data_IF_981710481669
#
_entry.id   IF_981710481669
#
_cell.length_a   1.000
_cell.length_b   1.000
_cell.length_c   1.000
_cell.angle_alpha   90.00
_cell.angle_beta   90.00
_cell.angle_gamma   90.00
#
_symmetry.space_group_name_H-M   'P 1'
#
loop_
_entity.id
_entity.type
_entity.pdbx_description
1 polymer ?
#
# COMPACT_ATOMS: atom_id res chain seq x y z
N UNK A 1 -13.44 -18.14 9.34
CA UNK A 1 -14.50 -16.98 8.56
C UNK A 1 -13.73 -17.09 7.02
N UNK A 2 -14.35 -18.10 6.21
CA UNK A 2 -14.37 -18.24 4.43
C UNK A 2 -13.99 -16.47 3.94
N UNK A 3 -12.72 -16.70 2.98
CA UNK A 3 -12.68 -15.86 2.42
C UNK A 3 -13.87 -14.64 1.46
N UNK A 4 -14.68 -15.50 0.95
CA UNK A 4 -16.12 -15.03 0.33
C UNK A 4 -17.11 -14.44 1.04
N UNK A 5 -17.22 -14.61 2.24
CA UNK A 5 -18.05 -14.14 3.23
C UNK A 5 -17.60 -12.88 4.26
N UNK A 6 -16.00 -13.02 4.23
CA UNK A 6 -15.04 -11.83 4.32
C UNK A 6 -15.33 -10.71 3.43
N UNK A 7 -15.15 -11.41 1.88
CA UNK A 7 -14.99 -10.53 1.02
C UNK A 7 -16.29 -9.47 0.65
N UNK A 8 -17.70 -10.21 0.41
CA UNK A 8 -18.88 -9.62 0.47
C UNK A 8 -19.55 -8.60 1.32
N UNK A 9 -18.98 -9.29 2.74
CA UNK A 9 -19.09 -8.07 3.43
C UNK A 9 -18.09 -7.02 3.31
N UNK A 10 -16.69 -6.64 3.09
CA UNK A 10 -16.11 -5.86 2.68
C UNK A 10 -16.57 -5.08 1.37
N UNK A 11 -16.93 -5.84 0.53
CA UNK A 11 -17.94 -4.94 -0.93
C UNK A 11 -19.51 -4.12 -0.26
N UNK A 12 -19.87 -4.90 0.11
CA UNK A 12 -21.29 -4.28 1.41
C UNK A 12 -21.12 -3.04 1.99
N UNK A 13 -20.17 -3.19 2.81
CA UNK A 13 -19.15 -1.88 3.84
C UNK A 13 -19.24 -0.80 2.99
N UNK A 14 -18.70 -1.07 1.71
CA UNK A 14 -18.03 -0.10 0.85
C UNK A 14 -18.53 0.56 0.07
N UNK A 15 -19.98 -0.34 -0.73
CA UNK A 15 -21.24 0.53 -1.18
C UNK A 15 -21.93 1.47 -0.26
N UNK A 16 -22.16 1.34 0.80
CA UNK A 16 -22.94 2.00 1.55
C UNK A 16 -22.27 3.04 2.57
N UNK A 17 -20.62 3.31 2.55
CA UNK A 17 -20.23 4.13 3.45
C UNK A 17 -20.32 5.52 2.50
N UNK A 18 -20.56 6.60 3.31
CA UNK A 18 -20.31 8.33 2.79
C UNK A 18 -18.90 8.55 2.89
N UNK A 19 -18.31 9.14 1.78
CA UNK A 19 -16.82 9.70 1.46
C UNK A 19 -17.26 10.61 1.27
N UNK A 20 -16.20 11.80 2.14
CA UNK A 20 -16.76 13.46 1.73
C UNK A 20 -15.31 13.93 1.00
N UNK A 21 -15.79 14.62 -0.17
CA UNK A 21 -14.97 15.02 -1.25
C UNK A 21 -13.80 15.70 -0.54
N UNK A 22 -12.32 15.29 -1.24
CA UNK A 22 -11.08 15.89 -1.43
C UNK A 22 -11.33 17.67 -1.88
N UNK A 23 -10.80 18.48 -1.56
CA UNK A 23 -10.62 19.74 -2.52
C UNK A 23 -9.26 19.72 -3.06
N UNK A 24 -8.49 20.22 -4.12
CA UNK A 24 -7.15 20.55 -4.04
C UNK A 24 -6.67 21.54 -4.13
N UNK A 25 -5.64 21.73 -3.17
CA UNK A 25 -4.95 22.73 -2.67
C UNK A 25 -3.80 23.23 -3.52
N UNK A 26 -3.00 22.01 -3.83
CA UNK A 26 -2.05 22.45 -4.79
C UNK A 26 -1.91 21.33 -6.16
N UNK A 27 -1.65 21.36 -7.39
CA UNK A 27 -1.27 20.95 -8.15
C UNK A 27 -0.39 20.65 -8.80
N UNK A 28 0.96 20.37 -8.55
CA UNK A 28 2.19 20.03 -9.57
C UNK A 28 2.14 18.94 -10.56
N UNK A 29 1.23 18.07 -10.67
CA UNK A 29 1.49 17.09 -11.03
C UNK A 29 2.00 17.50 -12.76
N UNK A 30 1.66 18.48 -13.11
CA UNK A 30 2.05 18.61 -14.72
C UNK A 30 3.63 18.40 -14.66
N UNK A 31 4.48 18.94 -13.79
CA UNK A 31 5.83 18.71 -13.40
C UNK A 31 6.57 17.74 -13.82
N UNK A 32 5.71 16.76 -13.68
CA UNK A 32 5.86 14.94 -13.75
C UNK A 32 5.26 14.03 -14.72
N UNK A 33 5.73 13.35 -15.47
CA UNK A 33 5.18 12.32 -16.07
C UNK A 33 4.63 11.34 -15.34
N UNK A 34 3.03 11.31 -15.19
CA UNK A 34 2.80 10.46 -14.57
C UNK A 34 1.46 9.86 -15.18
N UNK A 35 0.88 8.73 -15.62
CA UNK A 35 -0.15 7.97 -15.91
C UNK A 35 -1.65 8.91 -14.72
N UNK A 36 -2.53 9.08 -15.53
CA UNK A 36 -4.15 9.25 -15.08
C UNK A 36 -4.45 8.03 -15.02
N UNK A 37 -5.59 8.25 -14.15
CA UNK A 37 -6.49 7.18 -13.45
C UNK A 37 -7.34 7.28 -12.83
N UNK A 38 -8.73 7.73 -13.72
CA UNK A 38 -9.58 7.90 -12.57
C UNK A 38 -11.24 7.53 -13.55
N UNK A 39 -12.08 7.77 -12.83
CA UNK A 39 -13.39 8.05 -13.36
C UNK A 39 -14.61 9.16 -12.89
N UNK A 40 -15.93 8.96 -13.08
CA UNK A 40 -16.57 10.21 -12.83
C UNK A 40 -16.53 10.44 -11.19
N UNK A 41 -16.75 9.17 -10.53
CA UNK A 41 -16.51 9.14 -9.23
C UNK A 41 -15.05 9.91 -8.38
N UNK A 42 -13.85 9.63 -9.46
CA UNK A 42 -13.00 9.88 -8.54
C UNK A 42 -13.35 11.56 -8.89
N UNK A 43 -13.07 11.72 -10.07
CA UNK A 43 -13.56 13.29 -10.27
C UNK A 43 -13.86 14.50 -9.31
N UNK A 44 -15.52 13.68 -8.80
CA UNK A 44 -16.24 13.90 -7.64
C UNK A 44 -15.97 14.17 -6.24
N UNK A 45 -14.89 12.93 -6.09
CA UNK A 45 -14.58 12.44 -4.68
C UNK A 45 -13.37 12.77 -4.41
N UNK A 46 -12.50 12.68 -4.97
CA UNK A 46 -11.05 12.86 -4.89
C UNK A 46 -10.89 14.34 -5.55
N UNK A 47 -11.73 15.04 -6.19
CA UNK A 47 -11.24 16.11 -6.99
C UNK A 47 -10.52 16.12 -8.32
N UNK A 48 -10.35 15.14 -9.01
CA UNK A 48 -9.27 14.26 -10.22
C UNK A 48 -9.44 13.21 -10.27
N UNK A 49 -8.28 12.91 -11.69
CA UNK A 49 -7.64 11.32 -11.83
C UNK A 49 -6.33 11.30 -10.68
N UNK A 50 -6.11 9.94 -10.05
CA UNK A 50 -5.08 9.79 -9.64
C UNK A 50 -4.13 9.65 -10.66
N UNK A 51 -3.16 9.99 -10.00
CA UNK A 51 -1.57 10.41 -10.63
C UNK A 51 -0.46 9.38 -10.14
N UNK A 52 0.12 8.30 -11.52
CA UNK A 52 0.64 7.58 -10.84
C UNK A 52 1.81 7.54 -11.55
N UNK A 53 3.44 7.36 -10.97
CA UNK A 53 4.57 7.04 -11.35
C UNK A 53 4.22 5.88 -12.73
N UNK A 54 5.24 6.74 -13.64
CA UNK A 54 5.42 5.24 -14.47
C UNK A 54 6.52 3.96 -13.85
N UNK A 55 6.34 2.89 -13.98
CA UNK A 55 7.23 1.68 -13.51
C UNK A 55 8.96 2.28 -13.73
N UNK A 56 9.64 2.10 -12.77
CA UNK A 56 11.22 2.18 -13.40
C UNK A 56 11.68 0.51 -14.68
N UNK A 57 12.74 1.14 -15.22
CA UNK A 57 12.78 -0.17 -16.22
C UNK A 57 13.35 -1.48 -15.98
N UNK A 58 13.21 -2.18 -14.47
CA UNK A 58 14.12 -2.71 -14.07
C UNK A 58 13.48 -3.56 -12.84
N UNK A 59 12.62 -2.03 -11.78
CA UNK A 59 12.01 -2.43 -10.49
C UNK A 59 10.70 -2.31 -10.66
N UNK A 60 9.81 -2.68 -9.86
CA UNK A 60 7.87 -2.07 -9.57
C UNK A 60 8.13 -0.72 -9.06
N UNK A 61 7.44 -0.02 -9.24
CA UNK A 61 7.03 1.56 -9.35
C UNK A 61 6.56 1.06 -7.43
N UNK A 62 7.50 1.44 -5.99
CA UNK A 62 6.83 1.26 -4.83
C UNK A 62 6.06 2.67 -4.64
N UNK A 63 4.93 2.59 -4.44
CA UNK A 63 4.19 4.01 -3.65
C UNK A 63 4.36 3.37 -2.07
N UNK A 64 4.73 4.33 -0.98
CA UNK A 64 4.03 4.24 0.28
C UNK A 64 3.08 4.65 0.59
N UNK A 65 1.82 4.10 1.54
CA UNK A 65 1.19 4.92 1.97
C UNK A 65 0.74 4.55 3.25
N UNK A 66 0.46 6.43 3.95
CA UNK A 66 0.23 6.07 5.37
C UNK A 66 -0.71 7.17 5.57
N UNK A 67 -1.21 6.90 7.24
CA UNK A 67 -2.00 8.02 7.67
C UNK A 67 -1.21 8.22 9.22
N UNK A 68 -1.31 9.03 9.22
CA UNK A 68 -0.51 10.13 10.55
C UNK A 68 -1.57 10.49 11.30
N UNK A 69 -1.41 10.91 12.61
CA UNK A 69 -1.82 11.87 13.44
C UNK A 69 -1.53 13.62 13.77
N UNK A 70 -2.35 14.40 13.94
CA UNK A 70 -1.58 15.92 13.26
C UNK A 70 -0.46 16.05 13.93
N UNK A 71 0.03 15.38 14.99
CA UNK A 71 1.31 15.77 15.61
C UNK A 71 2.74 14.07 15.06
N UNK A 72 2.18 13.29 13.84
CA UNK A 72 2.85 13.08 13.30
C UNK A 72 3.61 11.65 13.51
N UNK A 73 2.72 10.99 14.29
CA UNK A 73 2.50 9.66 15.00
C UNK A 73 1.83 8.92 13.55
N UNK A 74 2.30 7.28 13.27
CA UNK A 74 1.77 6.46 12.86
C UNK A 74 1.42 5.24 13.27
N UNK A 75 1.19 4.98 14.38
CA UNK A 75 1.65 3.58 14.99
C UNK A 75 0.56 3.63 15.87
N UNK A 76 -0.67 2.49 16.08
CA UNK A 76 -1.46 2.84 16.88
C UNK A 76 -1.97 1.15 16.55
N UNK A 77 -3.04 0.57 17.73
CA UNK A 77 -3.20 -0.84 17.64
C UNK A 77 -4.53 -0.86 16.47
N UNK A 78 -5.01 0.24 15.92
CA UNK A 78 -5.97 0.10 15.12
C UNK A 78 -5.68 1.13 14.16
N UNK A 79 -5.29 1.50 12.91
CA UNK A 79 -5.15 2.42 12.28
C UNK A 79 -5.89 3.48 11.64
N UNK A 80 -7.20 2.70 11.82
CA UNK A 80 -8.53 3.27 11.83
C UNK A 80 -8.48 4.64 12.59
N UNK A 81 -8.06 4.58 14.34
CA UNK A 81 -8.54 5.15 14.90
C UNK A 81 -7.41 6.85 14.60
N UNK A 82 -6.62 6.68 14.20
CA UNK A 82 -5.60 8.03 13.48
C UNK A 82 -6.94 9.01 12.92
N UNK A 83 -7.89 8.77 12.50
CA UNK A 83 -8.65 9.57 11.97
C UNK A 83 -8.95 9.75 10.75
N UNK A 84 -8.04 8.94 9.80
CA UNK A 84 -7.93 9.49 8.54
C UNK A 84 -9.69 9.07 7.91
N UNK A 85 -10.23 8.44 8.30
CA UNK A 85 -11.87 8.07 8.01
C UNK A 85 -11.94 7.49 6.67
N UNK A 86 -13.18 7.48 5.84
CA UNK A 86 -13.50 7.22 4.81
C UNK A 86 -12.67 7.90 3.18
N UNK A 87 -12.46 8.91 3.88
CA UNK A 87 -11.88 9.72 2.95
C UNK A 87 -10.34 9.34 2.10
N UNK A 88 -9.46 9.03 3.69
CA UNK A 88 -8.49 8.38 3.58
C UNK A 88 -8.33 6.89 3.19
N UNK A 89 -9.37 6.02 3.58
CA UNK A 89 -8.92 4.88 3.17
C UNK A 89 -9.63 4.13 1.88
N UNK A 90 -10.67 4.74 1.07
CA UNK A 90 -11.16 4.67 -0.07
C UNK A 90 -10.62 5.44 -1.18
N UNK A 91 -9.94 6.41 -0.70
CA UNK A 91 -9.83 7.27 -2.00
C UNK A 91 -7.81 7.64 -1.68
N UNK A 92 -7.95 7.09 -0.84
CA UNK A 92 -6.01 7.32 -0.91
C UNK A 92 -5.58 5.72 -0.74
N UNK A 93 -5.71 5.11 0.27
CA UNK A 93 -5.28 3.99 0.65
C UNK A 93 -5.75 2.59 -0.61
N UNK A 94 -6.83 2.41 -0.82
CA UNK A 94 -7.38 1.61 -1.71
C UNK A 94 -7.34 1.95 -2.97
N UNK A 95 -7.78 3.49 -3.43
CA UNK A 95 -7.87 3.89 -4.52
C UNK A 95 -6.33 4.46 -4.81
N UNK A 96 -5.87 6.22 -5.14
CA UNK A 96 -4.16 6.46 -5.50
C UNK A 96 -3.33 5.19 -5.12
N UNK A 97 -3.17 4.46 -3.97
CA UNK A 97 -1.89 3.88 -3.67
C UNK A 97 -2.36 2.56 -4.51
N UNK A 98 -3.48 1.68 -4.58
CA UNK A 98 -3.85 0.75 -5.09
C UNK A 98 -4.54 0.53 -6.20
N UNK A 99 -4.95 1.51 -6.49
CA UNK A 99 -5.85 1.03 -8.05
C UNK A 99 -5.38 0.31 -9.05
N UNK A 100 -3.69 0.51 -9.46
CA UNK A 100 -3.35 0.34 -10.71
C UNK A 100 -1.82 -0.76 -9.95
N UNK A 101 -2.43 -0.93 -8.42
CA UNK A 101 -0.87 -1.80 -8.18
C UNK A 101 -1.69 -3.25 -8.18
N UNK A 102 -0.38 -4.30 -9.07
CA UNK A 102 0.19 -5.39 -8.77
C UNK A 102 0.06 -6.28 -7.96
N UNK A 103 0.54 -5.45 -6.60
CA UNK A 103 0.72 -6.56 -5.51
C UNK A 103 0.68 -4.87 -4.64
N UNK A 104 0.31 -6.12 -3.26
CA UNK A 104 0.38 -4.99 -2.46
C UNK A 104 1.18 -5.84 -1.26
N UNK A 105 2.13 -4.94 -0.75
CA UNK A 105 3.42 -4.43 -0.01
C UNK A 105 3.21 -4.99 1.60
N UNK A 106 3.02 -5.79 2.47
CA UNK A 106 3.66 -5.27 3.84
C UNK A 106 4.63 -6.17 4.63
N UNK A 107 4.94 -5.83 6.07
CA UNK A 107 5.55 -6.59 6.74
C UNK A 107 4.84 -7.39 7.66
N UNK A 108 5.56 -8.82 7.49
CA UNK A 108 4.79 -9.62 8.48
C UNK A 108 4.44 -9.53 9.99
N UNK A 109 4.97 -8.43 10.20
CA UNK A 109 4.06 -7.49 11.63
C UNK A 109 2.52 -6.81 11.53
N UNK A 110 2.66 -6.62 10.36
CA UNK A 110 1.09 -5.45 9.84
C UNK A 110 0.29 -6.99 9.52
N UNK A 111 0.69 -8.01 9.31
CA UNK A 111 -0.45 -9.39 8.63
C UNK A 111 -0.68 -10.16 9.83
N UNK A 112 -2.05 -9.38 10.49
CA UNK A 112 -2.79 -10.46 11.65
C UNK A 112 -3.80 -11.27 11.01
N UNK A 113 -4.28 -11.34 11.94
CA UNK A 113 -5.50 -13.17 11.14
C UNK A 113 -6.80 -12.65 10.47
N UNK A 114 -7.48 -11.34 10.09
CA UNK A 114 -8.38 -10.98 9.54
C UNK A 114 -7.80 -10.51 8.54
N UNK A 115 -6.55 -10.13 7.93
CA UNK A 115 -6.44 -9.45 6.82
C UNK A 115 -5.77 -9.50 5.46
N UNK A 116 -7.21 -9.29 4.53
CA UNK A 116 -6.68 -9.18 3.11
C UNK A 116 -6.24 -7.96 2.54
N UNK A 117 -5.01 -8.05 1.28
CA UNK A 117 -5.11 -6.27 0.82
C UNK A 117 -5.74 -6.23 -0.23
N UNK A 118 -7.01 -5.65 -0.51
CA UNK A 118 -7.21 -5.59 -1.86
C UNK A 118 -8.22 -4.16 -1.89
N UNK A 119 -8.59 -4.01 -2.51
CA UNK A 119 -9.86 -2.71 -3.59
C UNK A 119 -11.02 -3.24 -3.02
N UNK A 120 -12.02 -2.37 -2.75
CA UNK A 120 -13.37 -2.45 -2.16
C UNK A 120 -14.58 -2.10 -2.49
N UNK A 121 -14.40 -0.84 -2.90
CA UNK A 121 -15.21 0.38 -3.13
C UNK A 121 -15.51 0.05 -5.21
N UNK A 122 -16.93 -0.14 -5.13
CA UNK A 122 -17.10 -0.69 -6.54
C UNK A 122 -16.62 0.49 -7.53
N UNK A 123 -16.32 1.54 -8.02
CA UNK A 123 -15.93 2.49 -8.22
C UNK A 123 -14.36 2.05 -8.50
N UNK A 124 -13.96 2.02 -7.32
CA UNK A 124 -12.23 0.99 -7.73
C UNK A 124 -11.93 0.19 -8.30
N UNK A 125 -13.44 -0.86 -7.74
CA UNK A 125 -12.95 -2.17 -8.59
C UNK A 125 -13.12 -1.86 -10.43
N UNK A 126 -13.81 -0.80 -10.33
CA UNK A 126 -14.47 -0.56 -11.53
C UNK A 126 -13.10 -0.03 -12.78
N UNK A 127 -12.73 0.37 -12.08
CA UNK A 127 -10.93 1.12 -12.80
C UNK A 127 -9.88 -0.42 -12.44
N UNK A 128 -9.45 -0.98 -12.09
CA UNK A 128 -9.18 -2.44 -11.82
C UNK A 128 -9.40 -2.95 -12.93
N UNK A 129 -10.47 -3.22 -12.87
CA UNK A 129 -11.28 -4.23 -14.32
C UNK A 129 -10.92 -3.67 -15.82
N UNK A 130 -10.81 -2.31 -16.15
CA UNK A 130 -10.70 -1.19 -16.92
C UNK A 130 -8.88 -1.39 -17.11
N UNK A 131 -8.50 -1.06 -16.73
CA UNK A 131 -7.21 -1.25 -16.65
C UNK A 131 -6.63 -2.81 -16.57
N UNK A 132 -7.28 -3.87 -17.18
CA UNK A 132 -7.91 -5.24 -17.28
C UNK A 132 -6.71 -6.02 -15.90
N UNK A 133 -6.64 -5.32 -14.93
CA UNK A 133 -5.86 -6.01 -14.06
C UNK A 133 -6.54 -7.17 -13.15
N UNK A 134 -5.97 -8.04 -12.10
CA UNK A 134 -6.96 -8.76 -11.93
C UNK A 134 -7.83 -8.51 -10.67
N UNK A 135 -8.83 -9.28 -10.30
CA UNK A 135 -9.76 -8.69 -9.18
C UNK A 135 -8.89 -8.16 -7.85
N UNK A 136 -8.25 -9.16 -7.69
CA UNK A 136 -6.91 -9.03 -6.25
C UNK A 136 -5.80 -8.56 -6.62
N UNK A 137 -4.96 -7.71 -5.93
CA UNK A 137 -3.78 -7.71 -6.51
C UNK A 137 -2.90 -8.93 -5.15
N UNK A 138 -1.71 -9.04 -6.08
CA UNK A 138 -1.07 -10.57 -5.17
C UNK A 138 -0.83 -9.90 -4.17
N UNK A 139 -0.78 -10.60 -3.12
CA UNK A 139 0.15 -10.18 -1.58
C UNK A 139 1.85 -10.71 -1.58
N UNK A 140 2.45 -9.26 -0.94
CA UNK A 140 3.52 -9.66 -0.72
C UNK A 140 4.25 -9.05 0.55
N UNK A 141 4.47 -10.08 0.89
CA UNK A 141 5.08 -10.22 2.98
C UNK A 141 6.70 -9.93 2.64
N UNK A 142 7.04 -9.10 3.48
CA UNK A 142 8.39 -9.00 3.59
C UNK A 142 8.70 -9.51 5.00
N UNK A 143 9.67 -11.01 5.33
CA UNK A 143 9.93 -11.11 7.00
C UNK A 143 11.16 -11.69 6.70
N UNK A 144 12.05 -11.17 7.55
CA UNK A 144 13.81 -11.84 7.49
C UNK A 144 14.00 -12.40 8.45
N UNK A 145 13.23 -12.77 9.23
CA UNK A 145 13.19 -14.06 10.07
C UNK A 145 12.27 -15.30 9.64
N UNK A 146 11.56 -15.27 8.50
CA UNK A 146 10.42 -16.10 7.97
C UNK A 146 9.24 -16.70 8.99
N UNK A 147 9.49 -15.45 10.39
CA UNK A 147 7.95 -15.55 11.27
C UNK A 147 6.64 -15.36 10.79
N UNK A 148 6.18 -16.32 10.02
CA UNK A 148 4.82 -16.06 10.03
C UNK A 148 3.56 -17.20 9.56
N UNK A 149 2.42 -16.30 10.31
CA UNK A 149 1.75 -17.06 10.83
C UNK A 149 0.38 -17.51 9.49
N UNK A 150 0.79 -18.41 8.74
CA UNK A 150 0.46 -19.34 7.56
C UNK A 150 -0.98 -19.76 7.90
N UNK A 151 -0.98 -20.35 9.05
CA UNK A 151 -2.43 -21.43 9.37
C UNK A 151 -3.49 -20.09 9.56
N UNK A 152 -2.83 -19.02 10.43
CA UNK A 152 -4.79 -18.38 11.35
C UNK A 152 -4.53 -16.91 10.28
N UNK A 153 -3.60 -16.60 9.31
CA UNK A 153 -3.75 -15.43 8.32
C UNK A 153 -4.60 -15.92 6.97
N UNK A 154 -6.07 -15.06 6.80
CA UNK A 154 -6.50 -14.91 5.79
C UNK A 154 -5.44 -14.45 4.32
N UNK A 155 -4.54 -13.80 4.18
CA UNK A 155 -3.94 -13.36 3.35
C UNK A 155 -3.19 -14.90 2.75
N UNK A 156 -2.62 -15.52 3.57
CA UNK A 156 -2.13 -16.98 2.79
C UNK A 156 -2.94 -18.41 2.31
N UNK A 157 -4.29 -17.88 2.65
CA UNK A 157 -4.93 -19.05 2.72
C UNK A 157 -6.26 -19.20 1.40
N UNK A 158 -6.16 -17.74 0.79
CA UNK A 158 -6.66 -17.80 -0.84
C UNK A 158 -6.32 -18.33 -1.86
N UNK A 159 -6.31 -19.30 -2.42
CA UNK A 159 -5.76 -19.71 -3.32
C UNK A 159 -5.94 -19.22 -5.17
N UNK A 160 -7.18 -18.93 -5.20
CA UNK A 160 -7.06 -18.23 -6.16
C UNK A 160 -6.36 -16.22 -6.26
N UNK A 161 -5.37 -16.41 -5.08
CA UNK A 161 -4.55 -14.73 -5.47
C UNK A 161 -2.82 -15.41 -5.07
N UNK A 162 -2.17 -15.07 -6.08
CA UNK A 162 -0.78 -15.21 -5.39
C UNK A 162 -0.06 -14.15 -4.26
N UNK A 163 1.10 -14.89 -3.31
CA UNK A 163 1.46 -14.52 -2.29
C UNK A 163 2.60 -14.77 -2.88
N UNK A 164 3.58 -13.68 -2.56
CA UNK A 164 4.98 -13.92 -2.43
C UNK A 164 5.89 -13.45 -1.12
N UNK A 165 6.22 -14.30 -0.88
CA UNK A 165 7.45 -13.97 0.56
C UNK A 165 8.81 -13.93 0.11
N UNK A 166 9.15 -12.45 0.53
CA UNK A 166 10.68 -12.16 0.89
C UNK A 166 11.04 -12.48 1.88
N UNK A 167 12.01 -13.52 2.05
CA UNK A 167 12.87 -14.12 3.38
C UNK A 167 14.24 -14.24 3.15
N UNK A 168 14.83 -13.87 4.16
CA UNK A 168 16.25 -13.61 4.06
C UNK A 168 17.08 -15.43 3.87
N UNK A 169 18.13 -15.66 3.44
CA UNK A 169 18.95 -16.96 3.12
C UNK A 169 18.51 -18.09 4.02
N UNK A 170 18.56 -17.60 5.23
CA UNK A 170 18.75 -18.32 6.34
C UNK A 170 17.60 -19.16 7.11
N UNK A 171 16.32 -18.49 6.69
CA UNK A 171 14.82 -18.82 6.75
C UNK A 171 14.27 -19.32 5.67
N UNK A 172 14.83 -19.64 4.26
CA UNK A 172 14.39 -19.69 3.49
C UNK A 172 13.70 -21.27 3.65
N UNK A 173 14.90 -22.19 3.44
CA UNK A 173 14.35 -23.82 3.32
C UNK A 173 13.11 -24.11 4.34
N UNK A 174 13.43 -23.26 6.15
CA UNK A 174 12.04 -23.69 6.76
C UNK A 174 10.87 -23.32 6.38
N UNK A 175 10.76 -22.21 5.58
CA UNK A 175 9.39 -21.68 4.85
C UNK A 175 9.07 -22.26 3.34
N UNK A 176 10.08 -22.78 2.81
CA UNK A 176 9.89 -23.63 1.57
C UNK A 176 9.37 -24.74 2.09
N UNK A 177 9.33 -25.28 2.64
CA UNK A 177 8.56 -26.42 3.67
C UNK A 177 7.35 -26.22 4.44
N UNK A 178 7.46 -25.16 4.73
CA UNK A 178 6.41 -24.83 5.37
C UNK A 178 5.04 -24.71 4.42
N UNK A 179 5.07 -24.06 3.37
CA UNK A 179 3.80 -23.68 2.17
C UNK A 179 4.28 -24.71 1.53
N UNK A 180 4.89 -26.10 1.20
CA UNK A 180 5.13 -27.01 0.08
C UNK A 180 3.43 -27.45 -0.83
N UNK A 181 2.78 -26.93 0.12
CA UNK A 181 1.05 -27.50 0.65
C UNK A 181 0.50 -26.52 -0.32
N UNK A 182 0.75 -25.39 -0.59
CA UNK A 182 0.55 -24.51 -1.36
C UNK A 182 1.16 -23.49 -2.53
N UNK A 183 0.68 -24.18 -3.51
CA UNK A 183 1.38 -23.75 -4.70
C UNK A 183 0.73 -22.42 -5.33
N UNK A 184 -0.12 -21.52 -4.57
CA UNK A 184 -0.19 -19.97 -4.66
C UNK A 184 1.41 -19.27 -4.05
N UNK A 185 1.64 -19.80 -3.35
CA UNK A 185 2.64 -19.11 -2.51
C UNK A 185 3.82 -19.36 -3.06
N UNK A 186 4.65 -18.09 -3.51
CA UNK A 186 5.83 -18.26 -3.89
C UNK A 186 7.11 -17.62 -3.31
N UNK A 187 8.30 -18.38 -2.26
CA UNK A 187 9.47 -17.80 -1.96
C UNK A 187 10.16 -17.15 -2.48
N UNK A 188 10.56 -15.70 -2.60
CA UNK A 188 11.82 -14.85 -3.22
C UNK A 188 12.65 -14.92 -2.01
N UNK A 189 13.78 -15.11 -2.40
CA UNK A 189 15.39 -15.13 -1.88
C UNK A 189 15.66 -13.67 -1.54
N UNK A 190 15.79 -12.65 -0.10
CA UNK A 190 16.05 -12.32 0.24
C UNK A 190 17.76 -12.26 0.44
N UNK A 191 18.58 -12.15 -0.88
CA UNK A 191 20.05 -11.97 -0.54
C UNK A 191 21.19 -11.50 -0.18
N UNK A 192 21.86 -11.29 0.91
CA UNK A 192 22.88 -10.32 1.27
C UNK A 192 21.96 -9.15 1.81
N UNK A 193 20.55 -9.09 2.07
CA UNK A 193 19.61 -8.05 2.63
C UNK A 193 19.40 -6.86 1.39
N UNK A 194 19.36 -7.48 0.12
CA UNK A 194 19.47 -6.45 -1.16
C UNK A 194 17.93 -6.67 -1.57
N UNK A 195 17.14 -6.13 -1.44
CA UNK A 195 16.04 -5.82 -1.50
C UNK A 195 15.55 -5.16 -3.12
N UNK A 196 15.96 -4.51 -3.64
CA UNK A 196 16.29 -4.43 -5.03
C UNK A 196 16.67 -5.34 -6.02
N UNK A 197 17.58 -6.48 -5.80
CA UNK A 197 17.55 -7.38 -6.27
C UNK A 197 15.86 -8.41 -6.16
N UNK A 198 15.43 -8.86 -5.04
CA UNK A 198 14.11 -9.21 -4.87
C UNK A 198 12.95 -8.67 -5.47
N UNK A 199 12.81 -7.02 -5.65
CA UNK A 199 12.18 -6.31 -6.40
C UNK A 199 11.77 -6.60 -7.92
N UNK A 200 13.60 -6.68 -8.35
CA UNK A 200 14.14 -6.77 -9.62
C UNK A 200 13.46 -8.71 -9.90
N UNK A 201 13.65 -9.73 -9.22
CA UNK A 201 12.68 -10.87 -9.28
C UNK A 201 11.04 -10.35 -9.55
N UNK A 202 10.51 -10.18 -8.36
CA UNK A 202 9.28 -9.84 -8.28
C UNK A 202 8.49 -8.99 -10.08
N UNK A 203 9.58 -8.27 -10.58
CA UNK A 203 9.32 -7.92 -11.89
C UNK A 203 9.62 -8.41 -12.55
N UNK A 204 10.60 -9.19 -13.17
CA UNK A 204 11.11 -9.89 -14.05
C UNK A 204 10.17 -11.20 -14.32
N UNK A 205 10.10 -11.80 -13.04
CA UNK A 205 9.85 -13.69 -12.74
C UNK A 205 8.06 -13.59 -13.10
N UNK A 206 7.90 -12.39 -12.45
CA UNK A 206 6.49 -12.51 -11.97
C UNK A 206 5.55 -11.23 -12.25
N UNK A 207 6.02 -10.49 -13.02
CA UNK A 207 5.44 -8.77 -13.73
C UNK A 207 5.13 -8.45 -13.02
N UNK A 208 5.41 -8.53 -11.55
CA UNK A 208 4.74 -6.92 -10.63
C UNK A 208 5.27 -5.65 -11.20
N UNK A 209 4.41 -4.91 -11.86
CA UNK A 209 5.51 -3.37 -12.16
C UNK A 209 5.18 -2.63 -11.03
N UNK A 210 4.18 -2.24 -10.09
CA UNK A 210 3.62 -1.38 -9.35
C UNK A 210 3.06 -1.76 -8.03
N UNK A 211 4.10 -1.38 -6.97
CA UNK A 211 3.32 -2.09 -5.59
C UNK A 211 2.92 -1.04 -4.73
N UNK A 212 1.90 -1.32 -4.23
CA UNK A 212 1.38 -0.62 -2.92
C UNK A 212 1.93 -0.39 -2.01
N UNK A 213 2.62 -0.13 -0.96
CA UNK A 213 3.73 -0.49 0.32
C UNK A 213 2.68 0.21 1.21
N UNK A 214 2.06 -0.57 2.64
CA UNK A 214 1.32 -0.46 3.13
C UNK A 214 1.95 -0.60 4.68
N UNK A 215 2.06 0.44 5.39
CA UNK A 215 2.84 0.47 6.34
C UNK A 215 4.24 -0.70 7.00
N UNK A 216 4.15 -0.29 8.23
CA UNK A 216 5.11 -0.90 8.90
C UNK A 216 6.49 -0.01 8.57
N UNK A 217 7.01 0.89 9.53
CA UNK A 217 7.84 1.76 9.68
C UNK A 217 9.28 1.10 9.18
N UNK A 218 9.60 -0.16 9.54
CA UNK A 218 10.59 -0.64 9.28
C UNK A 218 11.07 -1.22 8.20
N UNK A 219 9.82 -1.57 7.25
CA UNK A 219 9.83 -1.70 5.71
C UNK A 219 10.16 -0.28 5.10
N UNK A 220 9.24 0.81 5.21
CA UNK A 220 9.04 1.84 4.77
C UNK A 220 10.72 2.46 4.92
N UNK A 221 11.09 2.57 6.25
CA UNK A 221 12.57 3.22 6.03
C UNK A 221 13.27 2.68 5.37
N UNK A 222 13.63 0.90 5.46
CA UNK A 222 14.26 0.15 4.81
C UNK A 222 14.48 0.52 2.69
N UNK A 223 13.10 0.52 2.13
CA UNK A 223 12.87 0.70 1.50
C UNK A 223 13.46 2.37 0.79
N UNK A 224 13.19 3.27 1.65
CA UNK A 224 13.20 4.65 1.54
C UNK A 224 15.01 4.82 1.57
N UNK A 225 15.40 4.62 2.49
CA UNK A 225 17.12 4.19 2.52
C UNK A 225 18.15 3.55 1.37
N UNK A 226 17.30 2.48 0.77
CA UNK A 226 17.16 1.69 -0.42
C UNK A 226 17.41 2.48 -1.77
N UNK A 227 16.84 3.81 -1.64
CA UNK A 227 16.38 4.54 -2.55
C UNK A 227 15.25 3.67 -3.62
N UNK A 228 14.57 2.90 -3.20
CA UNK A 228 13.37 2.29 -4.28
C UNK A 228 11.81 2.73 -4.02
N UNK A 229 11.83 4.00 -3.19
CA UNK A 229 10.32 4.19 -3.04
C UNK A 229 10.06 5.95 -4.52
N UNK A 230 9.30 5.47 -4.94
CA UNK A 230 9.19 6.59 -5.89
C UNK A 230 8.11 7.75 -5.57
N UNK A 231 6.84 7.47 -4.57
CA UNK A 231 6.01 8.41 -3.90
C UNK A 231 5.80 7.70 -2.89
N UNK A 232 5.14 8.62 -2.11
CA UNK A 232 4.60 8.89 -0.64
C UNK A 232 3.27 9.45 -0.74
N UNK A 233 2.43 8.53 -0.64
CA UNK A 233 0.96 8.79 -0.36
C UNK A 233 0.97 9.27 1.09
N UNK A 234 0.25 10.33 1.81
CA UNK A 234 0.99 10.74 3.23
C UNK A 234 -0.92 11.79 3.51
N UNK A 235 -1.40 10.67 4.73
CA UNK A 235 -2.67 11.68 5.11
C UNK A 235 -2.30 12.07 6.53
N UNK A 236 -2.45 13.38 6.72
CA UNK A 236 -2.17 14.08 8.38
C UNK A 236 -4.14 13.76 8.91
N UNK A 237 -3.95 13.58 9.74
CA UNK A 237 -5.40 13.56 10.29
C UNK A 237 -5.84 14.90 11.28
N UNK A 238 -6.41 15.20 11.69
CA UNK A 238 -6.71 16.44 12.42
C UNK A 238 -6.98 16.30 13.93
N UNK A 239 -6.90 14.78 14.05
CA UNK A 239 -6.59 14.13 15.53
C UNK A 239 -5.34 14.07 15.96
N UNK A 240 -4.72 14.60 17.29
CA UNK A 240 -3.83 13.96 17.84
C UNK A 240 -4.21 12.47 18.58
N UNK A 241 -2.86 11.64 18.94
CA UNK A 241 -2.90 10.26 19.01
C UNK A 241 -1.46 9.22 18.54
N UNK A 242 -1.76 8.15 18.44
CA UNK A 242 -1.03 7.56 18.19
C UNK A 242 0.60 7.11 19.53
N UNK A 243 0.94 6.37 18.89
CA UNK A 243 2.65 6.24 19.90
C UNK A 243 3.40 7.27 19.90
N UNK A 244 3.85 7.93 20.67
CA UNK A 244 4.62 9.52 20.42
C UNK A 244 6.34 8.59 20.15
N UNK A 245 6.86 9.84 18.93
CA UNK A 245 7.63 9.58 18.40
C UNK A 245 8.07 8.01 17.45
N UNK A 246 6.64 8.40 16.49
CA UNK A 246 6.10 7.25 15.46
C UNK A 246 6.24 7.71 13.92
N UNK A 247 6.73 8.13 13.80
CA UNK A 247 6.75 8.95 12.61
C UNK A 247 7.08 7.82 11.49
N UNK A 248 6.53 8.06 10.02
CA UNK A 248 6.74 7.03 9.23
C UNK A 248 8.06 6.50 9.00
N UNK A 249 9.17 7.70 8.57
CA UNK A 249 10.29 6.71 8.39
C UNK A 249 11.19 7.18 10.00
N UNK A 250 11.70 6.19 10.18
CA UNK A 250 12.92 5.75 11.45
C UNK A 250 14.58 5.61 11.20
N UNK A 251 14.92 6.32 9.88
CA UNK A 251 16.10 6.27 9.54
C UNK A 251 17.17 7.60 9.91
N UNK A 252 17.95 7.79 9.37
CA UNK A 252 19.22 8.85 9.69
C UNK A 252 18.85 10.31 8.74
N UNK A 253 18.38 9.76 7.44
CA UNK A 253 17.90 11.12 6.67
C UNK A 253 16.74 11.07 5.76
N UNK A 254 16.06 11.42 6.10
CA UNK A 254 14.69 11.68 4.70
C UNK A 254 15.44 12.17 3.46
N UNK A 255 14.90 11.95 2.00
CA UNK A 255 15.83 12.00 1.02
C UNK A 255 14.46 13.53 1.00
N UNK A 256 14.77 14.27 0.05
CA UNK A 256 13.48 15.41 0.05
C UNK A 256 12.60 14.64 -0.88
N UNK A 257 11.26 15.54 0.07
CA UNK A 257 9.86 15.01 -0.22
C UNK A 257 9.35 16.25 -1.50
N UNK A 258 9.15 15.72 -2.50
CA UNK A 258 8.37 17.44 -3.37
C UNK A 258 6.68 16.96 -3.73
N UNK A 259 5.93 18.07 -3.20
CA UNK A 259 4.38 17.83 -3.55
C UNK A 259 4.22 17.86 -4.70
N UNK A 260 3.81 16.98 -5.18
CA UNK A 260 2.70 16.88 -6.28
C UNK A 260 1.72 17.54 -6.30
N UNK A 261 0.62 17.29 -5.20
CA UNK A 261 -0.55 17.03 -5.23
C UNK A 261 -0.83 17.67 -3.61
N UNK A 262 -1.40 18.70 -3.27
CA UNK A 262 -1.93 18.75 -1.60
C UNK A 262 -3.80 19.13 -1.80
N UNK A 263 -4.38 18.27 -1.08
CA UNK A 263 -5.64 18.35 -0.84
C UNK A 263 -6.14 18.47 0.42
N UNK A 264 -7.24 18.73 0.96
CA UNK A 264 -8.03 18.67 2.16
C UNK A 264 -9.54 18.04 1.86
N UNK A 265 -9.86 17.33 2.94
CA UNK A 265 -11.30 17.16 3.47
C UNK A 265 -12.19 17.78 3.58
N UNK A 266 -13.35 17.67 3.23
CA UNK A 266 -14.68 18.64 3.48
C UNK A 266 -14.99 17.85 4.94
N UNK A 267 -15.60 19.25 5.97
CA UNK A 267 -16.50 18.10 7.19
C UNK A 267 -15.50 18.84 8.47
N UNK A 268 -16.57 18.08 9.15
CA UNK A 268 -15.51 18.60 10.74
C UNK A 268 -14.34 17.99 11.40
N UNK A 269 -14.24 16.35 10.40
CA UNK A 269 -12.77 15.94 10.52
C UNK A 269 -11.70 16.33 9.81
N UNK A 270 -11.96 17.29 8.99
CA UNK A 270 -10.92 17.83 8.00
C UNK A 270 -9.47 16.99 7.96
N UNK A 271 -9.39 15.92 6.97
CA UNK A 271 -7.53 15.42 7.03
C UNK A 271 -7.04 16.18 5.65
N UNK A 272 -5.71 16.34 6.01
CA UNK A 272 -5.22 16.68 4.80
C UNK A 272 -4.22 16.07 3.96
N UNK A 273 -4.37 15.71 2.97
CA UNK A 273 -3.59 14.51 1.97
C UNK A 273 -2.31 14.88 1.19
N UNK A 274 -1.26 14.46 1.06
CA UNK A 274 -0.01 15.19 0.51
C UNK A 274 0.35 13.85 -0.48
N UNK A 275 0.60 14.00 -1.56
CA UNK A 275 1.12 13.11 -2.78
C UNK A 275 2.33 13.79 -2.49
N UNK A 276 3.60 12.80 -2.61
CA UNK A 276 4.77 13.47 -2.73
C UNK A 276 5.52 12.58 -3.50
N UNK A 277 6.55 12.90 -4.34
CA UNK A 277 7.60 12.19 -4.84
C UNK A 277 8.57 12.36 -3.95
N UNK A 278 9.57 11.23 -4.04
CA UNK A 278 10.56 10.91 -3.25
C UNK A 278 11.48 11.06 -4.06
N UNK A 279 12.31 12.43 -3.88
CA UNK A 279 14.13 12.13 -4.65
C UNK A 279 15.15 11.44 -4.39
N UNK A 280 14.97 10.38 -5.59
CA UNK A 280 16.61 9.49 -5.42
C UNK A 280 17.78 10.27 -5.15
N UNK A 281 18.13 10.28 -4.25
CA UNK A 281 19.73 10.81 -4.30
C UNK A 281 20.69 9.86 -4.89
#
# INVERSE_FOLDING_TARGET
>A
MDFQSYAERKVRDAKHVIIPPLVTLEDRSSRYQLQRVGNDWTRQHFDGDFSLFHPPRDLPALSLVFVQSRDGNTVVPDPATLGGGPADFHLIYEGLSRVAADGVLAGAATVGKKVFFSVWHPEIVAIRRDLALPRHPAQVVVSRRGRINLESSLLFNVPDVPVFLIIEADALRPVERAVADRPWITVVPLANDDLADAFRRLRRDHRLTRLSVIGGRTVATSLIDAGLVQDLCLTTSALDGGQPNTPFYAGHRLPPLEVIVRKRGTGATAITFEHFAVANV
#
